data_IF_285384275844
#
_entry.id   IF_285384275844
#
_cell.length_a   1.000
_cell.length_b   1.000
_cell.length_c   1.000
_cell.angle_alpha   90.00
_cell.angle_beta   90.00
_cell.angle_gamma   90.00
#
_symmetry.space_group_name_H-M   'P 1'
#
loop_
_entity.id
_entity.type
_entity.pdbx_description
1 polymer ?
#
# COMPACT_ATOMS: atom_id res chain seq x y z
N UNK A 1 -20.13 1.62 -3.39
CA UNK A 1 -19.15 0.83 -2.66
C UNK A 1 -18.33 2.07 -1.12
N UNK A 2 -18.43 2.02 0.05
CA UNK A 2 -18.19 2.43 0.72
C UNK A 2 -17.33 1.92 2.16
N UNK A 3 -15.91 1.90 2.93
CA UNK A 3 -15.95 1.04 3.31
C UNK A 3 -15.04 1.97 4.44
N UNK A 4 -14.99 1.64 5.90
CA UNK A 4 -14.42 2.25 6.89
C UNK A 4 -13.44 1.59 7.76
N UNK A 5 -12.45 2.09 7.95
CA UNK A 5 -11.33 1.50 8.78
C UNK A 5 -10.70 2.32 9.71
N UNK A 6 -10.61 1.64 11.27
CA UNK A 6 -10.12 2.34 11.85
C UNK A 6 -8.98 2.51 12.02
N UNK A 7 -8.37 3.65 12.42
CA UNK A 7 -6.97 3.58 12.15
C UNK A 7 -6.03 2.97 13.34
N UNK A 8 -5.16 2.55 13.18
CA UNK A 8 -3.91 1.18 14.30
C UNK A 8 -3.36 2.01 15.06
N UNK A 9 -3.49 1.88 16.35
CA UNK A 9 -2.91 2.44 17.36
C UNK A 9 -1.58 1.76 17.82
N UNK A 10 -0.14 2.31 17.65
CA UNK A 10 1.09 2.20 17.84
C UNK A 10 1.67 2.95 18.91
N UNK A 11 1.63 2.36 20.19
CA UNK A 11 1.96 2.82 21.66
C UNK A 11 1.18 4.33 21.44
N UNK A 12 1.18 5.37 21.53
CA UNK A 12 0.43 7.02 21.98
C UNK A 12 -0.19 6.96 20.48
N UNK A 13 0.71 6.77 19.37
CA UNK A 13 0.21 6.88 18.25
C UNK A 13 -0.40 6.23 17.36
N UNK A 14 -1.62 6.71 16.57
CA UNK A 14 -2.60 5.87 15.92
C UNK A 14 -2.39 6.67 13.83
N UNK A 15 -2.40 5.36 13.41
CA UNK A 15 -1.92 5.76 12.06
C UNK A 15 -3.28 4.91 10.55
N UNK A 16 -3.45 5.52 9.96
CA UNK A 16 -4.52 5.63 9.32
C UNK A 16 -4.08 4.14 8.26
N UNK A 17 -4.25 3.02 8.34
CA UNK A 17 -3.80 2.03 7.83
C UNK A 17 -5.46 0.82 7.21
N UNK A 18 -4.94 0.57 6.24
CA UNK A 18 -6.27 0.10 6.04
C UNK A 18 -5.50 -1.43 5.26
N UNK A 19 -6.73 -2.32 5.44
CA UNK A 19 -6.44 -3.88 4.70
C UNK A 19 -6.74 -3.74 3.31
N UNK A 20 -5.63 -4.15 2.83
CA UNK A 20 -5.58 -4.29 1.59
C UNK A 20 -4.94 -5.75 0.79
N UNK A 21 -6.02 -6.54 0.05
CA UNK A 21 -5.27 -7.73 -0.79
C UNK A 21 -4.80 -7.92 -1.94
N UNK A 22 -3.39 -7.97 -1.79
CA UNK A 22 -2.55 -8.55 -2.86
C UNK A 22 -2.37 -9.75 -3.30
N UNK A 23 -2.63 -9.99 -4.71
CA UNK A 23 -2.99 -10.96 -5.68
C UNK A 23 -1.76 -11.41 -6.21
N UNK A 24 -1.32 -12.24 -6.01
CA UNK A 24 -0.33 -13.16 -7.21
C UNK A 24 -0.23 -14.45 -7.72
N UNK A 25 1.03 -14.88 -8.48
CA UNK A 25 0.73 -16.31 -8.78
C UNK A 25 0.49 -17.29 -7.62
N UNK A 26 0.56 -17.30 -6.61
CA UNK A 26 0.41 -18.64 -5.53
C UNK A 26 -0.36 -18.36 -4.74
N UNK A 27 -0.90 -16.91 -5.04
CA UNK A 27 -2.52 -17.08 -4.69
C UNK A 27 -2.93 -14.93 -3.80
N UNK A 28 -2.87 -15.20 -2.54
CA UNK A 28 -3.14 -13.51 -2.52
C UNK A 28 -3.39 -13.49 -0.76
N UNK A 29 -3.24 -12.64 -0.32
CA UNK A 29 -2.23 -11.93 1.06
C UNK A 29 -3.30 -11.08 1.67
N UNK A 30 -3.79 -10.55 2.74
CA UNK A 30 -4.64 -9.89 3.11
C UNK A 30 -3.36 -8.97 4.08
N UNK A 31 -2.71 -7.38 3.33
CA UNK A 31 -1.84 -6.81 4.49
C UNK A 31 -2.22 -5.74 4.71
N UNK A 32 -1.80 -5.15 5.86
CA UNK A 32 -2.34 -3.71 6.26
C UNK A 32 -1.10 -2.96 5.82
N UNK A 33 -1.41 -2.06 5.18
CA UNK A 33 -0.81 -0.45 4.88
C UNK A 33 -1.52 0.73 5.30
N UNK A 34 -0.33 1.69 5.22
CA UNK A 34 -0.63 3.22 5.60
C UNK A 34 -1.10 3.93 4.76
N UNK A 35 -2.57 4.29 4.47
CA UNK A 35 -2.81 5.68 3.25
C UNK A 35 -1.85 7.08 3.46
N UNK A 36 -1.01 7.30 2.46
CA UNK A 36 0.14 8.37 2.32
C UNK A 36 -0.03 9.33 1.23
N UNK A 37 -0.80 9.98 1.34
CA UNK A 37 -1.06 11.32 0.59
C UNK A 37 0.27 11.86 -0.15
N UNK A 38 1.35 11.90 0.95
CA UNK A 38 2.46 12.64 0.24
C UNK A 38 2.98 11.43 -0.44
N UNK A 39 2.78 10.01 -0.50
CA UNK A 39 3.87 9.58 -1.33
C UNK A 39 2.93 8.87 -2.60
N UNK A 40 4.14 9.19 -3.35
CA UNK A 40 3.89 8.72 -5.10
C UNK A 40 3.75 7.55 -5.44
N UNK A 41 4.36 6.71 -5.11
CA UNK A 41 4.22 5.34 -5.27
C UNK A 41 3.98 4.49 -4.02
N UNK A 42 3.51 3.32 -4.41
CA UNK A 42 3.12 2.01 -3.10
C UNK A 42 4.65 1.43 -2.86
N UNK A 43 4.84 1.35 -1.91
CA UNK A 43 6.13 0.82 -1.20
C UNK A 43 5.96 -0.72 -0.45
N UNK A 44 6.10 -1.71 -0.39
CA UNK A 44 5.56 -2.66 0.19
C UNK A 44 6.91 -3.57 0.71
N UNK A 45 7.03 -4.72 1.63
CA UNK A 45 8.12 -5.27 1.91
C UNK A 45 8.37 -6.22 1.45
N UNK A 46 9.67 -7.14 0.81
CA UNK A 46 10.08 -8.32 -0.06
C UNK A 46 9.19 -9.15 0.22
N UNK A 47 9.13 -9.90 1.87
CA UNK A 47 8.78 -10.93 1.72
C UNK A 47 7.29 -11.22 1.37
N UNK A 48 6.69 -9.86 1.58
CA UNK A 48 5.16 -10.08 0.87
C UNK A 48 5.23 -10.58 -0.53
N UNK A 49 5.88 -10.16 -1.19
CA UNK A 49 6.15 -10.73 -3.20
C UNK A 49 7.06 -11.90 -2.84
N UNK A 50 7.43 -12.16 -1.67
CA UNK A 50 8.23 -13.75 -2.19
C UNK A 50 6.65 -14.74 -1.69
N UNK A 51 5.97 -14.69 -0.56
CA UNK A 51 4.71 -15.06 -0.24
C UNK A 51 3.69 -15.63 -1.44
N UNK A 52 3.44 -13.99 -2.30
CA UNK A 52 2.78 -13.93 -3.84
C UNK A 52 2.93 -15.06 -4.73
N UNK A 53 4.80 -15.34 -4.39
CA UNK A 53 5.33 -15.79 -5.32
C UNK A 53 5.39 -15.05 -6.71
N UNK A 54 5.85 -13.45 -6.58
CA UNK A 54 6.37 -12.59 -7.52
C UNK A 54 7.83 -12.55 -6.91
N UNK A 55 8.56 -12.76 -7.97
CA UNK A 55 9.93 -12.15 -8.24
C UNK A 55 10.35 -10.80 -8.40
N UNK A 56 10.80 -10.54 -7.53
CA UNK A 56 10.85 -9.66 -6.70
C UNK A 56 11.67 -8.82 -7.97
N UNK A 57 13.09 -9.48 -8.29
CA UNK A 57 14.09 -8.55 -9.19
C UNK A 57 14.30 -8.59 -10.63
N UNK A 58 12.49 -9.04 -11.25
CA UNK A 58 12.06 -8.93 -12.52
C UNK A 58 11.70 -7.66 -12.92
N UNK A 59 11.40 -6.74 -11.45
CA UNK A 59 10.50 -5.47 -11.69
C UNK A 59 11.03 -4.64 -12.16
N UNK A 60 10.96 -3.46 -12.49
CA UNK A 60 12.03 -2.49 -12.75
C UNK A 60 12.31 -1.76 -11.74
N UNK A 61 13.88 -1.90 -11.89
CA UNK A 61 14.38 -1.21 -10.31
C UNK A 61 14.65 0.30 -11.15
N UNK A 62 14.24 0.74 -9.47
CA UNK A 62 14.24 2.66 -9.38
C UNK A 62 14.64 2.64 -8.27
N UNK A 63 14.91 3.64 -8.11
CA UNK A 63 15.41 4.78 -6.69
C UNK A 63 14.13 4.91 -6.28
N UNK A 64 13.74 5.12 -5.07
CA UNK A 64 12.45 6.45 -4.39
C UNK A 64 12.76 7.05 -3.19
N UNK A 65 12.32 7.98 -3.43
CA UNK A 65 12.55 8.89 -2.11
C UNK A 65 12.15 8.36 -0.84
N UNK A 66 13.88 8.31 -0.03
CA UNK A 66 13.09 7.72 2.08
C UNK A 66 13.65 8.95 1.76
N UNK A 67 13.18 9.08 3.79
CA UNK A 67 13.91 9.73 5.10
C UNK A 67 15.15 10.14 4.99
N UNK A 68 15.79 9.45 5.18
CA UNK A 68 17.24 9.38 5.47
C UNK A 68 18.00 9.65 3.81
N UNK A 69 17.82 8.95 2.73
CA UNK A 69 18.58 8.78 1.61
C UNK A 69 17.34 8.13 0.56
N UNK A 70 17.93 7.73 -0.47
CA UNK A 70 16.65 7.76 -1.60
C UNK A 70 17.35 5.48 -1.49
N UNK A 71 15.81 5.03 -1.57
CA UNK A 71 15.87 3.34 -1.44
C UNK A 71 16.02 2.32 -2.82
N UNK A 72 16.27 1.73 -3.30
CA UNK A 72 15.90 0.58 -4.06
C UNK A 72 15.07 -0.16 -4.36
N UNK A 73 13.96 0.27 -4.81
CA UNK A 73 12.81 -0.76 -5.36
C UNK A 73 12.68 -1.11 -6.25
N UNK A 74 11.95 -2.28 -6.76
CA UNK A 74 11.72 -3.33 -7.83
C UNK A 74 10.04 -2.95 -7.80
N UNK A 75 10.03 -1.91 -9.24
CA UNK A 75 8.19 -1.60 -9.18
C UNK A 75 7.47 -3.08 -10.37
N UNK A 76 6.55 -3.33 -9.51
CA UNK A 76 5.40 -4.30 -10.22
C UNK A 76 3.94 -3.54 -10.17
N UNK A 77 3.33 -4.48 -11.34
CA UNK A 77 1.86 -4.39 -11.33
C UNK A 77 1.34 -5.25 -11.06
N UNK A 78 1.03 -5.36 -9.33
CA UNK A 78 -0.35 -6.28 -9.00
C UNK A 78 -0.92 -5.78 -8.80
N UNK A 79 -2.05 -7.09 -9.14
CA UNK A 79 -3.41 -6.81 -8.81
C UNK A 79 -4.25 -6.59 -7.43
N UNK A 80 -4.83 -6.07 -6.77
CA UNK A 80 -4.88 -5.69 -5.84
C UNK A 80 -6.58 -5.11 -5.49
N UNK A 81 -7.19 -5.74 -4.12
CA UNK A 81 -8.90 -5.57 -4.00
C UNK A 81 -8.54 -5.03 -2.81
N UNK A 82 -9.57 -3.73 -2.50
CA UNK A 82 -10.27 -3.20 -1.53
C UNK A 82 -11.91 -3.51 -1.35
N UNK A 83 -11.78 -4.45 -0.40
CA UNK A 83 -13.24 -4.81 -0.03
C UNK A 83 -13.61 -4.98 -1.59
N UNK A 84 -14.64 -4.63 -2.22
CA UNK A 84 -14.99 -5.40 -3.67
C UNK A 84 -14.21 -5.27 -4.87
N UNK A 85 -13.64 -3.50 -4.77
CA UNK A 85 -12.68 -3.37 -6.01
C UNK A 85 -11.36 -3.66 -6.07
N UNK A 86 -11.47 -4.62 -7.28
CA UNK A 86 -10.17 -5.31 -7.63
C UNK A 86 -9.37 -4.12 -9.22
N UNK A 87 -8.13 -3.92 -8.70
CA UNK A 87 -7.63 -3.27 -9.66
C UNK A 87 -6.22 -3.74 -9.87
N UNK A 88 -5.44 -2.98 -10.49
CA UNK A 88 -4.38 -3.00 -10.91
C UNK A 88 -3.15 -2.05 -9.99
N UNK A 89 -2.46 -2.26 -9.33
CA UNK A 89 -1.50 -1.27 -8.33
C UNK A 89 0.15 -1.68 -8.90
N UNK A 90 0.73 -0.12 -9.16
CA UNK A 90 1.96 0.04 -9.14
C UNK A 90 2.62 -0.44 -7.49
N UNK A 91 3.53 -1.20 -7.58
CA UNK A 91 4.06 -1.68 -6.18
C UNK A 91 5.48 -1.41 -6.36
N UNK A 92 6.19 -1.00 -5.61
CA UNK A 92 7.69 -1.32 -5.28
C UNK A 92 7.99 -2.01 -3.73
N UNK A 93 8.69 -3.09 -4.62
CA UNK A 93 9.47 -4.12 -3.58
C UNK A 93 10.75 -3.38 -2.70
N UNK A 94 11.00 -3.40 -1.75
CA UNK A 94 12.03 -2.89 -1.32
C UNK A 94 12.74 -3.26 0.11
N UNK A 95 13.38 -3.79 0.17
CA UNK A 95 14.23 -4.17 1.25
C UNK A 95 14.72 -3.08 2.26
N UNK A 96 14.93 -1.64 1.37
CA UNK A 96 15.47 -0.85 2.81
C UNK A 96 14.32 -0.03 2.94
N UNK A 97 12.96 -0.46 3.20
CA UNK A 97 11.64 0.74 3.39
C UNK A 97 12.54 0.97 4.73
N UNK A 98 12.18 2.44 5.00
CA UNK A 98 12.83 2.62 6.30
C UNK A 98 11.73 2.80 7.26
N UNK A 99 10.20 2.88 7.13
CA UNK A 99 9.47 2.86 8.37
C UNK A 99 8.80 1.31 8.10
N UNK A 100 7.78 1.22 9.30
CA UNK A 100 7.52 0.16 9.80
C UNK A 100 6.35 -0.27 9.20
N UNK A 101 5.76 0.33 8.52
CA UNK A 101 4.20 0.44 7.50
C UNK A 101 4.70 -0.37 6.08
N UNK A 102 3.97 -0.74 5.24
CA UNK A 102 3.75 -0.58 3.99
C UNK A 102 3.21 0.41 3.56
N UNK A 103 3.51 0.91 2.43
CA UNK A 103 3.18 2.44 2.05
C UNK A 103 2.91 2.52 0.80
N UNK A 104 1.09 2.77 1.14
CA UNK A 104 0.23 2.64 -0.19
C UNK A 104 0.22 4.74 -0.63
N UNK A 105 0.45 5.08 -1.37
CA UNK A 105 1.04 6.02 -2.26
C UNK A 105 -0.22 6.23 -3.56
N UNK A 106 0.17 7.64 -3.80
CA UNK A 106 -1.31 8.20 -4.79
C UNK A 106 -1.44 7.03 -6.36
N UNK A 107 -0.38 7.07 -6.61
CA UNK A 107 0.18 6.09 -7.99
C UNK A 107 -0.61 5.48 -8.26
N UNK A 108 -1.61 5.31 -9.07
CA UNK A 108 -2.74 4.20 -9.18
C UNK A 108 -3.25 3.75 -8.09
N UNK A 109 -2.83 4.02 -6.73
CA UNK A 109 -4.20 3.27 -5.43
C UNK A 109 -4.88 3.88 -5.24
N UNK A 110 -4.71 5.80 -5.39
CA UNK A 110 -5.89 6.79 -5.02
C UNK A 110 -7.12 6.77 -6.19
N UNK A 111 -6.38 6.37 -7.30
CA UNK A 111 -7.17 6.86 -8.49
C UNK A 111 -8.62 6.22 -8.79
N UNK A 112 -9.08 4.90 -8.03
CA UNK A 112 -10.24 4.36 -8.06
C UNK A 112 -11.20 5.00 -6.91
N UNK A 113 -10.72 5.95 -6.21
CA UNK A 113 -11.24 6.15 -4.76
C UNK A 113 -11.74 7.80 -4.53
N UNK A 114 -12.45 7.72 -3.83
CA UNK A 114 -12.42 9.08 -2.58
C UNK A 114 -11.85 8.56 -1.32
N UNK A 115 -10.88 9.18 -1.04
CA UNK A 115 -10.16 8.82 0.38
C UNK A 115 -10.78 10.02 1.23
N UNK A 116 -11.02 9.77 3.15
CA UNK A 116 -11.47 10.65 3.70
C UNK A 116 -10.79 10.58 4.67
N UNK A 117 -10.32 11.30 5.75
CA UNK A 117 -9.28 10.98 6.87
C UNK A 117 -10.19 11.85 7.77
N UNK A 118 -10.69 11.00 8.70
CA UNK A 118 -11.75 11.37 9.74
C UNK A 118 -10.35 11.10 11.30
N UNK A 119 -9.63 12.40 11.74
CA UNK A 119 -8.70 12.74 12.16
C UNK A 119 -9.38 12.14 13.66
N UNK A 120 -10.60 12.97 13.71
CA UNK A 120 -11.52 13.10 14.84
C UNK A 120 -11.76 11.63 15.56
N UNK A 121 -12.59 11.16 14.78
CA UNK A 121 -13.10 9.77 14.75
C UNK A 121 -11.95 8.80 14.76
N UNK A 122 -10.72 9.05 13.93
CA UNK A 122 -9.69 7.82 13.85
C UNK A 122 -9.54 6.91 12.87
N UNK A 123 -10.77 7.49 11.77
CA UNK A 123 -11.16 6.30 10.82
C UNK A 123 -10.83 7.24 9.37
N UNK A 124 -10.39 5.99 8.19
CA UNK A 124 -10.48 6.02 7.19
C UNK A 124 -11.37 5.78 6.80
N UNK A 125 -12.04 6.32 5.50
CA UNK A 125 -13.16 5.86 5.11
C UNK A 125 -12.77 5.89 2.87
N UNK A 126 -12.82 5.01 2.69
CA UNK A 126 -12.47 4.54 0.94
C UNK A 126 -13.91 4.76 0.56
N UNK A 127 -14.23 5.35 -0.86
CA UNK A 127 -15.29 5.08 -1.50
C UNK A 127 -15.04 5.32 -2.73
N UNK A 128 -15.65 3.96 -3.55
CA UNK A 128 -15.46 4.80 -4.79
C UNK A 128 -15.90 5.64 -5.76
N UNK A 129 -14.41 5.83 -6.59
CA UNK A 129 -14.91 7.11 -7.35
C UNK A 129 -15.38 6.90 -8.75
N UNK A 130 -16.56 7.65 -8.90
CA UNK A 130 -17.53 7.18 -10.33
C UNK A 130 -17.30 8.22 -11.32
#
# INVERSE_FOLDING_TARGET
>A
MKKEFSYLRKGEQAYPLIDVELIGPKGSLMVKALIDSGATFSIFRPEIASFLGIPVKNGQSLYFQGIKSKILGYLHQVPVRVNQEKFNCYIAFSSELEVSFNILGRNNFFLPFLITFNEKLQKVLIEKNT
#
